data_IF_976668227771
#
_entry.id   IF_976668227771
#
_cell.length_a   1.000
_cell.length_b   1.000
_cell.length_c   1.000
_cell.angle_alpha   90.00
_cell.angle_beta   90.00
_cell.angle_gamma   90.00
#
_symmetry.space_group_name_H-M   'P 1'
#
loop_
_entity.id
_entity.type
_entity.pdbx_description
1 polymer ?
#
# COMPACT_ATOMS: atom_id res chain seq x y z
N UNK A 1 -13.85 -17.64 20.52
CA UNK A 1 -13.53 -18.25 19.52
C UNK A 1 -12.63 -18.09 19.05
N UNK A 2 -11.34 -18.94 17.93
CA UNK A 2 -10.12 -18.86 17.70
C UNK A 2 -10.29 -17.92 16.56
N UNK A 3 -9.89 -16.67 16.45
CA UNK A 3 -9.80 -15.91 14.84
C UNK A 3 -8.71 -16.31 14.27
N UNK A 4 -8.55 -17.23 13.50
CA UNK A 4 -7.38 -17.50 12.78
C UNK A 4 -6.80 -16.55 11.61
N UNK A 5 -6.17 -15.83 12.15
CA UNK A 5 -5.16 -14.74 11.58
C UNK A 5 -4.42 -15.23 10.34
N UNK A 6 -5.28 -15.75 8.98
CA UNK A 6 -4.29 -16.00 7.83
C UNK A 6 -4.01 -14.69 7.19
N UNK A 7 -2.62 -15.02 7.13
CA UNK A 7 -2.50 -13.44 6.32
C UNK A 7 -2.46 -13.52 4.96
N UNK A 8 -3.58 -13.04 4.16
CA UNK A 8 -3.46 -13.03 2.91
C UNK A 8 -2.27 -12.85 1.77
N UNK A 9 -1.46 -13.99 1.85
CA UNK A 9 -0.24 -14.19 1.10
C UNK A 9 -1.44 -14.50 -0.22
N UNK A 10 -1.41 -13.87 -1.08
CA UNK A 10 -2.40 -13.54 -2.58
C UNK A 10 -0.92 -14.90 -3.09
N UNK A 11 -1.70 -15.85 -2.91
CA UNK A 11 -1.11 -17.48 -3.65
C UNK A 11 -1.19 -17.18 -4.76
N UNK A 12 -0.37 -16.21 -5.62
CA UNK A 12 -0.89 -16.08 -7.13
C UNK A 12 -0.17 -17.75 -7.89
N UNK A 13 -1.31 -18.86 -7.97
CA UNK A 13 -1.25 -19.98 -8.76
C UNK A 13 -1.46 -19.86 -10.00
N UNK A 14 -0.33 -19.07 -10.50
CA UNK A 14 0.28 -18.60 -12.34
C UNK A 14 0.18 -19.85 -12.59
N UNK A 15 -0.70 -20.88 -12.70
CA UNK A 15 -0.89 -22.21 -13.49
C UNK A 15 -0.50 -21.40 -15.30
N UNK A 16 0.79 -21.55 -15.66
CA UNK A 16 0.95 -21.37 -16.79
C UNK A 16 0.88 -22.76 -17.81
N UNK A 17 0.18 -22.63 -18.57
CA UNK A 17 -0.01 -23.79 -19.07
C UNK A 17 0.65 -23.69 -20.32
N UNK A 18 2.06 -25.36 -19.90
CA UNK A 18 2.68 -25.24 -21.32
C UNK A 18 2.17 -26.36 -22.09
N UNK A 19 2.06 -26.04 -23.14
CA UNK A 19 1.69 -26.74 -24.41
C UNK A 19 3.07 -27.20 -24.81
N UNK A 20 3.57 -28.64 -24.41
CA UNK A 20 4.38 -29.64 -25.07
C UNK A 20 4.17 -29.63 -26.62
N UNK A 21 5.38 -28.19 -27.02
CA UNK A 21 5.66 -29.16 -28.72
C UNK A 21 6.98 -29.65 -28.57
N UNK A 22 7.54 -30.71 -28.91
CA UNK A 22 8.67 -31.29 -28.75
C UNK A 22 9.29 -30.44 -30.04
N UNK A 23 10.37 -29.67 -29.30
CA UNK A 23 11.60 -29.22 -30.47
C UNK A 23 12.92 -28.65 -29.05
N UNK A 24 13.74 -29.97 -29.26
CA UNK A 24 15.24 -29.82 -28.72
C UNK A 24 15.95 -28.71 -28.71
N UNK A 25 15.69 -27.43 -28.40
CA UNK A 25 16.53 -26.44 -28.34
C UNK A 25 16.95 -25.68 -26.48
N UNK A 26 17.73 -26.49 -26.06
CA UNK A 26 18.05 -25.76 -24.70
C UNK A 26 18.35 -24.30 -24.33
N UNK A 27 18.25 -23.49 -24.70
CA UNK A 27 17.99 -21.91 -24.80
C UNK A 27 16.89 -21.75 -23.81
N UNK A 28 16.92 -21.22 -22.69
CA UNK A 28 15.80 -20.26 -21.73
C UNK A 28 15.31 -19.56 -22.62
N UNK A 29 14.25 -20.21 -23.40
CA UNK A 29 13.63 -18.80 -23.36
C UNK A 29 12.85 -17.86 -22.39
N UNK A 30 13.13 -16.42 -22.71
CA UNK A 30 12.66 -15.36 -22.00
C UNK A 30 11.17 -15.38 -21.94
N UNK A 31 10.71 -15.36 -20.90
CA UNK A 31 9.05 -15.24 -20.59
C UNK A 31 8.91 -14.15 -21.48
N UNK A 32 7.88 -14.14 -23.20
CA UNK A 32 7.45 -13.17 -23.61
C UNK A 32 7.24 -11.94 -22.63
N UNK A 33 7.37 -11.19 -22.81
CA UNK A 33 7.38 -9.88 -21.79
C UNK A 33 6.16 -9.52 -22.94
N UNK A 34 5.06 -10.10 -22.31
CA UNK A 34 3.07 -9.62 -22.79
C UNK A 34 3.49 -8.17 -22.56
N UNK A 35 3.92 -7.64 -21.38
CA UNK A 35 3.49 -6.27 -20.83
C UNK A 35 4.60 -5.29 -21.28
N UNK A 36 5.47 -5.55 -21.96
CA UNK A 36 6.06 -4.72 -22.57
C UNK A 36 5.42 -4.07 -24.05
N UNK A 37 4.65 -3.66 -23.93
CA UNK A 37 3.30 -2.53 -24.82
C UNK A 37 3.92 -1.11 -24.29
N UNK A 38 3.71 -0.31 -25.89
CA UNK A 38 3.78 0.68 -25.53
C UNK A 38 2.36 1.82 -26.21
N UNK A 39 2.24 3.08 -25.61
CA UNK A 39 1.28 3.70 -26.16
C UNK A 39 1.51 3.93 -27.84
N UNK A 40 0.30 3.93 -28.69
CA UNK A 40 0.41 4.04 -29.97
C UNK A 40 -0.76 4.81 -30.58
N UNK A 41 -1.04 5.48 -31.83
CA UNK A 41 -2.03 5.93 -32.36
C UNK A 41 -3.12 4.72 -32.12
N UNK A 42 -2.50 3.39 -32.75
CA UNK A 42 -3.39 2.17 -33.03
C UNK A 42 -4.25 1.44 -31.93
N UNK A 43 -3.59 1.57 -30.84
CA UNK A 43 -4.19 1.25 -29.12
C UNK A 43 -4.51 2.54 -28.48
N UNK A 44 -4.21 3.85 -28.71
CA UNK A 44 -4.85 5.13 -28.29
C UNK A 44 -6.35 5.37 -27.43
N UNK A 45 -6.85 4.93 -28.28
CA UNK A 45 -8.49 5.04 -28.31
C UNK A 45 -8.52 4.07 -26.56
N UNK A 46 -8.07 2.71 -26.90
CA UNK A 46 -8.80 1.72 -25.91
C UNK A 46 -7.87 1.81 -24.73
N UNK A 47 -6.03 2.52 -24.55
CA UNK A 47 -5.48 3.01 -23.41
C UNK A 47 -6.09 4.12 -22.82
N UNK A 48 -6.84 5.23 -23.70
CA UNK A 48 -7.41 6.29 -23.17
C UNK A 48 -8.89 5.87 -21.99
N UNK A 49 -9.49 4.40 -22.69
CA UNK A 49 -10.51 4.35 -22.19
C UNK A 49 -9.99 3.39 -21.02
N UNK A 50 -9.56 2.66 -21.24
CA UNK A 50 -8.74 1.79 -20.34
C UNK A 50 -8.70 2.68 -18.63
N UNK A 51 -7.49 3.76 -18.71
CA UNK A 51 -7.06 5.00 -17.71
C UNK A 51 -8.04 5.52 -17.36
N UNK A 52 -9.08 5.61 -18.10
CA UNK A 52 -10.48 6.55 -17.50
C UNK A 52 -11.48 5.33 -16.57
N UNK A 53 -11.36 4.42 -16.73
CA UNK A 53 -12.32 3.06 -15.64
C UNK A 53 -11.82 3.18 -15.30
N UNK A 54 -10.46 2.82 -14.55
CA UNK A 54 -9.57 2.39 -13.44
C UNK A 54 -9.30 3.68 -12.72
N UNK A 55 -9.10 4.65 -13.08
CA UNK A 55 -8.99 6.24 -12.41
C UNK A 55 -10.74 6.44 -11.69
N UNK A 56 -11.43 6.31 -12.82
CA UNK A 56 -13.24 6.24 -12.12
C UNK A 56 -13.42 5.31 -10.61
N UNK A 57 -12.88 4.38 -10.95
CA UNK A 57 -13.27 3.33 -9.91
C UNK A 57 -12.22 3.44 -9.01
N UNK A 58 -10.93 3.97 -8.61
CA UNK A 58 -10.00 4.32 -7.95
C UNK A 58 -10.42 5.45 -7.16
N UNK A 59 -11.30 6.70 -7.90
CA UNK A 59 -12.06 7.52 -7.30
C UNK A 59 -13.49 7.37 -6.09
N UNK A 60 -13.58 6.33 -6.71
CA UNK A 60 -14.70 5.60 -6.35
C UNK A 60 -14.75 5.18 -4.75
N UNK A 61 -13.62 4.18 -4.63
CA UNK A 61 -13.39 3.59 -3.89
C UNK A 61 -12.48 4.72 -2.65
N UNK A 62 -11.94 5.32 -3.47
CA UNK A 62 -11.10 6.11 -2.56
C UNK A 62 -12.27 7.03 -1.63
N UNK A 63 -13.65 7.65 -2.35
CA UNK A 63 -14.29 8.34 -1.93
C UNK A 63 -15.23 7.60 -0.49
N UNK A 64 -15.52 6.18 -1.27
CA UNK A 64 -16.18 5.41 -0.48
C UNK A 64 -15.66 5.38 0.84
N UNK A 65 -14.48 4.94 0.70
CA UNK A 65 -13.66 4.85 1.81
C UNK A 65 -13.58 5.65 2.39
N UNK A 66 -13.39 6.95 2.26
CA UNK A 66 -13.53 8.33 3.20
C UNK A 66 -14.89 8.56 3.51
N UNK A 67 -16.22 8.53 3.42
CA UNK A 67 -17.09 8.13 3.62
C UNK A 67 -17.89 7.37 4.64
N UNK A 68 -17.20 6.25 4.54
CA UNK A 68 -17.27 5.21 5.48
C UNK A 68 -16.79 5.42 6.86
N UNK A 69 -15.64 6.58 7.02
CA UNK A 69 -14.57 6.59 7.83
C UNK A 69 -15.41 8.36 8.69
N UNK A 70 -15.96 9.31 7.73
CA UNK A 70 -16.43 10.39 8.36
C UNK A 70 -17.86 10.44 8.37
N UNK A 71 -18.66 9.23 7.54
CA UNK A 71 -20.11 10.19 7.12
C UNK A 71 -21.24 8.90 8.09
N UNK A 72 -20.96 7.89 7.20
CA UNK A 72 -21.91 6.45 7.81
C UNK A 72 -21.35 5.05 7.35
N UNK A 73 -21.66 4.20 7.89
CA UNK A 73 -21.02 3.21 7.43
C UNK A 73 -21.83 1.91 7.74
N UNK A 74 -21.91 1.10 6.87
CA UNK A 74 -23.00 0.14 6.95
C UNK A 74 -24.91 0.68 7.46
N UNK A 75 -24.87 1.48 6.78
CA UNK A 75 -26.20 2.45 7.18
C UNK A 75 -26.30 2.78 8.71
N UNK A 76 -25.05 2.58 9.31
CA UNK A 76 -24.90 3.24 10.91
C UNK A 76 -24.04 4.66 11.07
N UNK A 77 -23.61 4.58 12.24
CA UNK A 77 -22.81 5.93 12.72
C UNK A 77 -21.70 5.89 11.86
N UNK A 78 -20.65 6.28 11.74
CA UNK A 78 -19.55 6.46 10.81
C UNK A 78 -18.31 5.93 11.75
N UNK A 79 -17.25 5.02 10.89
CA UNK A 79 -16.45 4.31 11.36
C UNK A 79 -15.61 4.76 12.49
N UNK A 80 -15.70 6.25 12.21
CA UNK A 80 -14.67 7.16 13.35
C UNK A 80 -15.31 7.49 14.58
N UNK A 81 -16.88 7.29 13.99
CA UNK A 81 -17.64 7.54 15.56
C UNK A 81 -17.44 6.14 16.40
N UNK A 82 -17.32 5.22 15.84
CA UNK A 82 -17.51 3.43 15.68
C UNK A 82 -16.32 3.25 16.86
N UNK A 83 -15.49 3.71 16.21
CA UNK A 83 -13.61 3.27 17.02
C UNK A 83 -13.54 4.23 17.80
N UNK A 84 -13.95 5.42 18.20
CA UNK A 84 -13.59 6.17 19.07
C UNK A 84 -14.62 6.23 20.09
N UNK A 85 -15.69 5.39 20.14
CA UNK A 85 -16.64 5.00 20.98
C UNK A 85 -16.41 3.44 21.32
N UNK A 86 -15.39 2.63 20.87
CA UNK A 86 -14.82 1.78 20.96
C UNK A 86 -16.40 0.99 20.67
N UNK A 87 -16.77 0.96 20.12
CA UNK A 87 -18.19 -0.21 19.55
C UNK A 87 -17.49 -1.29 18.83
N UNK A 88 -18.56 -2.09 18.96
CA UNK A 88 -18.12 -3.38 18.52
C UNK A 88 -17.89 -3.42 16.93
N UNK A 89 -16.46 -4.22 16.88
CA UNK A 89 -16.22 -5.33 17.47
C UNK A 89 -15.11 -4.79 18.81
N UNK A 90 -14.49 -3.60 19.02
CA UNK A 90 -13.71 -3.36 19.91
C UNK A 90 -14.04 -3.74 21.56
N UNK A 91 -14.97 -2.99 21.75
CA UNK A 91 -15.51 -3.12 23.27
C UNK A 91 -14.66 -2.60 24.23
N UNK A 92 -13.77 -1.94 23.71
CA UNK A 92 -12.81 -0.95 24.81
C UNK A 92 -11.73 -0.13 23.63
N UNK A 93 -10.75 0.96 24.09
CA UNK A 93 -10.17 1.60 23.61
C UNK A 93 -8.82 0.61 23.50
N UNK A 94 -8.46 0.13 24.67
CA UNK A 94 -7.53 -0.90 24.73
C UNK A 94 -7.35 -1.72 23.57
N UNK A 95 -9.05 -2.63 23.00
CA UNK A 95 -8.77 -3.84 22.09
C UNK A 95 -8.65 -2.34 20.55
N UNK A 96 -9.23 -1.11 20.42
CA UNK A 96 -8.72 -0.26 19.69
C UNK A 96 -6.75 -0.07 19.56
N UNK A 97 -6.17 0.42 20.50
CA UNK A 97 -4.82 0.27 20.44
C UNK A 97 -3.83 -1.24 20.50
N UNK A 98 -4.93 -2.36 20.42
CA UNK A 98 -4.63 -3.08 19.79
C UNK A 98 -4.15 -3.44 18.51
N UNK A 99 -5.84 -3.05 17.97
CA UNK A 99 -5.96 -3.14 16.41
C UNK A 99 -4.78 -2.04 16.03
N UNK A 100 -4.56 -0.91 16.62
CA UNK A 100 -3.56 -0.22 15.58
C UNK A 100 -2.63 -0.10 15.51
N UNK A 101 -1.56 -1.21 16.75
CA UNK A 101 -0.36 -1.58 16.85
C UNK A 101 -0.39 -3.10 15.85
N UNK A 102 -0.95 -3.73 15.79
CA UNK A 102 -1.69 -4.86 14.64
C UNK A 102 -1.35 -4.64 13.55
N UNK A 103 -2.03 -3.03 12.84
CA UNK A 103 -1.77 -2.75 11.46
C UNK A 103 -0.58 -2.21 11.41
N UNK A 104 0.21 -1.72 12.51
CA UNK A 104 1.92 -1.48 12.28
C UNK A 104 2.46 -2.40 12.84
N UNK A 105 2.35 -3.42 12.84
CA UNK A 105 3.31 -4.82 13.35
C UNK A 105 2.95 -5.59 11.70
N UNK A 106 1.82 -5.79 11.31
CA UNK A 106 1.47 -6.30 9.60
C UNK A 106 2.00 -5.04 8.65
N UNK A 107 2.01 -3.89 8.56
CA UNK A 107 2.86 -3.55 7.35
C UNK A 107 4.43 -3.61 7.39
N UNK A 108 5.06 -3.51 8.49
CA UNK A 108 6.33 -3.35 9.17
C UNK A 108 6.78 -4.77 8.68
N UNK A 109 6.09 -5.99 8.70
CA UNK A 109 6.48 -7.17 8.13
C UNK A 109 6.46 -7.40 6.79
N UNK A 110 5.08 -6.69 6.15
CA UNK A 110 4.92 -6.72 4.95
C UNK A 110 5.77 -6.07 3.60
N UNK A 111 6.20 -4.86 4.59
CA UNK A 111 7.54 -4.55 3.69
C UNK A 111 8.58 -5.51 3.86
N UNK A 112 9.11 -5.84 5.34
CA UNK A 112 10.47 -6.37 5.54
C UNK A 112 10.11 -7.64 4.69
N UNK A 113 9.62 -8.40 4.54
CA UNK A 113 9.30 -9.95 4.17
C UNK A 113 9.05 -10.16 2.64
N UNK A 114 7.73 -9.44 3.02
CA UNK A 114 7.01 -9.08 1.11
C UNK A 114 7.80 -8.28 0.60
N UNK A 115 7.34 -6.97 0.33
CA UNK A 115 7.68 -5.80 -0.10
C UNK A 115 9.33 -6.08 -0.87
N UNK A 116 9.82 -5.72 0.03
CA UNK A 116 11.65 -6.27 -0.32
C UNK A 116 11.79 -7.79 -0.46
N UNK A 117 11.65 -8.42 0.95
CA UNK A 117 12.00 -10.15 1.01
C UNK A 117 11.84 -10.92 0.21
N UNK A 118 10.87 -10.70 -0.77
CA UNK A 118 10.30 -11.95 -2.15
C UNK A 118 11.27 -11.64 -2.79
N UNK A 119 11.00 -10.16 -3.44
CA UNK A 119 12.23 -10.18 -4.64
C UNK A 119 13.62 -10.02 -4.16
N UNK A 120 14.39 -10.27 -3.28
CA UNK A 120 15.30 -10.30 -2.58
C UNK A 120 15.53 -11.86 -2.31
N UNK A 121 14.34 -12.87 -1.97
CA UNK A 121 14.83 -14.46 -1.95
C UNK A 121 14.63 -15.04 -3.42
N UNK A 122 13.78 -14.56 -4.35
CA UNK A 122 14.27 -14.85 -5.24
C UNK A 122 15.31 -14.48 -6.43
N UNK A 123 15.46 -13.21 -6.19
CA UNK A 123 16.83 -12.96 -6.84
C UNK A 123 18.25 -13.74 -6.16
N UNK A 124 18.02 -14.03 -5.10
CA UNK A 124 19.51 -15.17 -4.78
C UNK A 124 19.48 -16.48 -4.48
N UNK A 125 17.92 -17.02 -5.14
CA UNK A 125 17.15 -18.25 -5.47
C UNK A 125 17.92 -18.42 -7.22
N UNK A 126 18.22 -17.62 -8.09
CA UNK A 126 18.69 -17.38 -8.94
C UNK A 126 17.29 -17.54 -9.89
N UNK A 127 16.10 -16.86 -9.50
CA UNK A 127 15.03 -16.90 -9.98
C UNK A 127 15.37 -15.56 -10.65
N UNK A 128 16.24 -14.64 -11.22
CA UNK A 128 16.48 -12.52 -11.17
C UNK A 128 14.95 -12.40 -12.17
N UNK A 129 14.80 -12.94 -13.29
CA UNK A 129 13.28 -12.20 -13.79
C UNK A 129 12.43 -12.45 -12.91
N UNK A 130 11.57 -13.02 -12.33
CA UNK A 130 10.72 -13.37 -11.46
C UNK A 130 10.78 -12.45 -10.52
N UNK A 131 12.07 -12.30 -9.47
CA UNK A 131 12.41 -11.39 -8.93
C UNK A 131 12.20 -9.62 -9.07
N UNK A 132 12.98 -9.61 -10.32
CA UNK A 132 12.29 -8.35 -11.13
C UNK A 132 11.13 -7.89 -11.39
N UNK A 133 10.23 -8.58 -11.44
CA UNK A 133 8.90 -8.07 -11.83
C UNK A 133 8.06 -8.42 -10.59
N UNK A 134 8.45 -8.91 -9.57
CA UNK A 134 7.79 -9.22 -8.19
C UNK A 134 7.58 -7.67 -7.40
N UNK A 135 8.76 -6.66 -7.78
CA UNK A 135 9.05 -5.50 -6.83
C UNK A 135 7.95 -4.32 -7.13
N UNK A 136 6.93 -4.59 -6.17
CA UNK A 136 6.35 -3.40 -6.29
C UNK A 136 6.51 -2.18 -6.52
N UNK A 137 5.22 -1.52 -7.21
CA UNK A 137 5.80 0.03 -7.51
C UNK A 137 7.26 0.20 -8.24
N UNK A 138 7.24 -0.71 -9.13
CA UNK A 138 8.45 -0.75 -10.28
C UNK A 138 8.69 0.19 -11.30
N UNK A 139 7.11 0.63 -11.88
CA UNK A 139 7.04 0.68 -13.36
C UNK A 139 7.25 2.18 -13.14
N UNK A 140 7.16 2.89 -12.26
CA UNK A 140 7.55 4.22 -11.88
C UNK A 140 9.05 4.61 -10.96
N UNK A 141 9.54 3.17 -10.61
CA UNK A 141 10.71 3.48 -9.81
C UNK A 141 10.28 4.03 -8.68
N UNK A 142 9.49 4.10 -8.26
CA UNK A 142 8.70 4.20 -6.59
C UNK A 142 9.16 3.52 -5.66
N UNK A 143 9.26 2.29 -5.89
CA UNK A 143 9.40 1.21 -4.77
C UNK A 143 10.12 2.00 -3.20
N UNK A 144 11.11 2.40 -3.31
CA UNK A 144 11.68 3.14 -2.13
C UNK A 144 10.68 4.17 -1.22
N UNK A 145 10.82 5.04 -2.36
CA UNK A 145 9.65 5.95 -1.70
C UNK A 145 8.06 6.04 -0.86
N UNK A 146 7.93 4.48 -1.67
CA UNK A 146 6.20 3.78 -1.06
C UNK A 146 7.04 2.88 -0.03
N UNK A 147 7.89 2.28 -0.12
CA UNK A 147 7.60 1.35 1.02
C UNK A 147 8.29 2.13 2.61
N UNK A 148 8.84 3.27 1.98
CA UNK A 148 9.86 4.46 3.16
C UNK A 148 8.14 5.19 3.89
N UNK A 149 6.99 5.62 2.81
CA UNK A 149 5.78 6.04 3.53
C UNK A 149 4.98 4.86 4.49
N UNK A 150 5.22 3.67 3.39
CA UNK A 150 4.18 2.67 4.76
C UNK A 150 5.14 2.75 6.25
N UNK A 151 6.59 2.84 6.69
CA UNK A 151 6.78 3.39 7.42
C UNK A 151 6.31 4.72 7.98
N UNK A 152 6.37 5.52 7.72
CA UNK A 152 5.78 6.95 7.70
C UNK A 152 4.31 7.42 8.80
N UNK A 153 3.62 5.61 8.21
CA UNK A 153 2.40 5.43 8.28
C UNK A 153 1.77 4.66 10.11
N UNK A 154 3.19 4.33 10.02
CA UNK A 154 3.92 3.62 11.48
C UNK A 154 3.90 4.82 12.24
N UNK A 155 4.92 5.60 11.93
CA UNK A 155 5.41 7.02 12.50
C UNK A 155 4.13 7.39 12.83
N UNK A 156 3.25 7.72 12.10
CA UNK A 156 1.69 8.35 12.39
C UNK A 156 1.01 8.04 13.47
N UNK A 157 1.38 6.86 13.22
CA UNK A 157 0.41 5.97 14.09
C UNK A 157 0.63 5.67 15.82
N UNK A 158 2.38 5.65 15.90
CA UNK A 158 2.66 5.48 16.92
C UNK A 158 3.01 7.12 17.74
N UNK A 159 3.39 8.17 17.17
CA UNK A 159 3.36 9.35 17.38
C UNK A 159 2.06 9.98 17.43
N UNK A 160 1.01 9.94 16.97
CA UNK A 160 -0.29 10.44 16.92
C UNK A 160 -0.66 11.95 16.50
N UNK A 161 0.43 11.32 15.17
CA UNK A 161 0.70 13.24 14.18
C UNK A 161 0.48 12.55 12.91
N UNK A 162 0.62 13.52 11.83
CA UNK A 162 0.68 13.27 10.48
C UNK A 162 2.14 14.32 9.83
N UNK A 163 3.16 13.54 10.30
CA UNK A 163 4.47 14.70 9.79
C UNK A 163 5.86 13.38 9.54
N UNK A 164 5.93 13.52 8.07
CA UNK A 164 7.18 12.77 7.88
C UNK A 164 8.58 13.39 8.42
N UNK A 165 8.56 14.58 8.37
CA UNK A 165 9.82 15.51 8.84
C UNK A 165 9.87 15.14 10.53
N UNK A 166 9.17 14.10 11.35
CA UNK A 166 9.76 13.69 12.08
C UNK A 166 10.84 12.23 12.75
N UNK A 167 11.48 11.70 11.37
CA UNK A 167 11.86 10.53 11.12
C UNK A 167 12.66 11.12 9.80
N UNK A 168 12.69 11.95 9.07
CA UNK A 168 13.30 12.31 8.31
C UNK A 168 14.40 13.27 8.03
N UNK A 169 14.78 13.94 9.15
CA UNK A 169 15.78 14.57 9.65
C UNK A 169 16.92 13.69 9.95
N UNK A 170 18.24 14.20 10.22
CA UNK A 170 19.32 13.25 10.45
C UNK A 170 19.41 12.85 11.85
N UNK A 171 18.47 13.82 12.93
CA UNK A 171 17.81 12.87 14.00
C UNK A 171 16.05 12.60 13.97
N UNK A 172 15.75 12.54 15.39
CA UNK A 172 14.37 12.56 15.05
C UNK A 172 14.03 13.59 16.02
N UNK A 173 13.12 14.12 15.80
CA UNK A 173 12.41 16.09 16.22
C UNK A 173 11.10 15.34 16.63
N UNK A 174 11.54 15.08 18.43
CA UNK A 174 10.20 14.39 19.56
C UNK A 174 9.89 15.59 19.69
N UNK A 175 9.74 16.55 19.63
CA UNK A 175 8.83 17.95 19.23
C UNK A 175 7.69 17.74 18.86
N UNK A 176 7.42 17.55 17.55
CA UNK A 176 6.35 16.74 16.84
C UNK A 176 5.92 15.89 16.97
N UNK A 177 5.90 15.05 18.08
CA UNK A 177 5.21 14.10 19.03
C UNK A 177 4.17 14.31 19.61
N UNK A 178 2.44 14.29 19.12
CA UNK A 178 1.56 14.63 19.71
C UNK A 178 1.83 14.49 21.17
N UNK A 179 0.27 15.06 22.12
CA UNK A 179 0.23 14.61 24.06
C UNK A 179 -0.43 13.52 24.09
N UNK A 180 -1.14 12.66 23.08
CA UNK A 180 -2.07 11.92 23.37
C UNK A 180 -1.67 10.58 22.29
N UNK A 181 -0.31 10.23 22.24
CA UNK A 181 -0.35 9.04 21.66
C UNK A 181 0.77 8.01 22.14
N UNK A 182 0.79 6.99 21.06
CA UNK A 182 1.26 5.75 21.96
C UNK A 182 2.78 6.06 22.53
N UNK A 183 3.29 6.79 22.07
CA UNK A 183 5.01 7.25 22.31
C UNK A 183 4.48 7.55 23.89
N UNK A 184 3.55 8.80 24.03
CA UNK A 184 3.69 9.65 25.41
C UNK A 184 3.07 8.73 26.48
N UNK A 185 2.07 8.12 25.61
CA UNK A 185 1.79 7.15 27.24
C UNK A 185 2.40 6.10 27.66
N UNK A 186 3.19 5.42 26.45
CA UNK A 186 4.50 4.56 26.90
C UNK A 186 5.53 5.64 27.94
N UNK A 187 6.13 6.51 27.85
CA UNK A 187 7.12 7.48 28.27
C UNK A 187 5.95 7.54 30.26
N UNK A 188 5.55 7.62 30.16
CA UNK A 188 4.45 8.10 31.29
C UNK A 188 3.99 7.64 32.30
N UNK A 189 4.22 6.26 31.91
CA UNK A 189 3.95 4.82 31.96
C UNK A 189 5.01 3.99 32.51
N UNK A 190 6.20 4.92 32.90
CA UNK A 190 7.80 4.29 32.82
C UNK A 190 8.28 3.28 31.50
N UNK A 191 7.90 3.40 30.59
CA UNK A 191 8.64 2.70 29.66
C UNK A 191 9.05 3.44 28.15
N UNK A 192 9.51 4.55 28.90
CA UNK A 192 10.71 5.40 28.31
C UNK A 192 11.35 5.07 27.44
N UNK A 193 12.64 3.84 27.83
CA UNK A 193 13.25 3.30 27.29
C UNK A 193 12.75 2.79 25.78
N UNK A 194 11.90 1.97 26.13
CA UNK A 194 10.78 1.02 25.08
C UNK A 194 10.35 2.10 24.24
N UNK A 195 9.82 3.52 24.25
CA UNK A 195 9.28 3.93 22.98
C UNK A 195 10.45 5.22 22.52
N UNK A 196 11.44 5.32 23.22
CA UNK A 196 12.76 6.14 22.79
C UNK A 196 12.96 4.27 21.42
N UNK A 197 13.51 3.65 21.78
CA UNK A 197 13.63 2.15 21.04
C UNK A 197 13.10 1.94 19.99
N UNK A 198 11.79 2.42 20.21
CA UNK A 198 11.03 1.86 18.98
C UNK A 198 10.73 3.01 18.03
N UNK A 199 10.99 4.59 18.40
CA UNK A 199 11.10 5.47 17.40
C UNK A 199 12.18 5.31 17.10
N UNK A 200 13.14 5.16 17.33
CA UNK A 200 14.72 4.89 17.12
C UNK A 200 14.36 3.71 15.97
N UNK A 201 13.74 2.63 16.21
CA UNK A 201 13.54 1.73 14.85
C UNK A 201 12.83 1.99 13.69
N UNK A 202 11.48 2.61 14.19
CA UNK A 202 10.97 2.98 13.43
C UNK A 202 11.60 3.91 12.46
N UNK A 203 12.78 4.90 12.63
CA UNK A 203 13.38 6.21 12.11
C UNK A 203 14.53 4.81 11.20
N UNK A 204 14.85 3.93 12.02
CA UNK A 204 15.97 3.26 11.06
C UNK A 204 15.51 2.34 10.16
N UNK A 205 14.42 1.90 9.81
CA UNK A 205 13.65 1.13 8.65
C UNK A 205 13.61 1.78 8.08
N UNK A 206 13.05 3.50 7.81
CA UNK A 206 13.17 4.22 7.30
C UNK A 206 13.82 4.91 6.38
N UNK A 207 15.00 5.17 7.18
CA UNK A 207 16.49 5.10 6.58
C UNK A 207 17.26 4.22 5.91
N UNK A 208 17.06 2.68 6.11
CA UNK A 208 17.66 1.88 5.56
C UNK A 208 16.91 1.61 4.02
N UNK A 209 15.22 1.53 4.17
CA UNK A 209 14.66 1.88 2.91
C UNK A 209 15.19 2.96 1.75
N UNK A 210 15.82 4.06 2.44
CA UNK A 210 15.54 5.28 1.77
C UNK A 210 17.42 4.64 1.10
N UNK A 211 18.19 3.70 1.94
CA UNK A 211 19.54 3.60 1.77
C UNK A 211 19.76 2.92 0.57
N UNK A 212 18.57 1.64 0.12
CA UNK A 212 18.82 0.98 -0.80
C UNK A 212 19.07 1.79 -2.83
N UNK A 213 19.66 1.62 -3.36
CA UNK A 213 20.06 2.42 -4.29
C UNK A 213 19.04 2.57 -4.95
N UNK A 214 18.92 3.57 -5.90
CA UNK A 214 17.74 4.19 -6.77
C UNK A 214 17.67 3.64 -8.11
N UNK A 215 16.77 2.41 -8.80
CA UNK A 215 15.78 2.27 -8.22
C UNK A 215 16.05 0.86 -7.41
N UNK A 216 15.30 0.79 -6.45
CA UNK A 216 15.50 -0.97 -5.63
C UNK A 216 15.34 -1.90 -6.56
N UNK A 217 14.73 -2.43 -7.75
CA UNK A 217 14.42 -3.24 -8.48
C UNK A 217 15.70 -3.57 -9.90
N UNK A 218 16.82 -2.77 -9.65
CA UNK A 218 17.70 -2.65 -10.23
C UNK A 218 19.01 -3.25 -8.99
N UNK A 219 18.43 -3.29 -7.57
CA UNK A 219 19.45 -3.32 -6.68
C UNK A 219 19.18 -3.90 -5.64
N UNK A 220 18.23 -5.39 -5.95
CA UNK A 220 17.83 -6.13 -5.47
C UNK A 220 18.50 -7.00 -4.49
N UNK A 221 19.63 -7.00 -5.06
CA UNK A 221 20.85 -8.27 -4.27
C UNK A 221 21.48 -7.19 -3.21
N UNK A 222 21.55 -5.77 -3.10
CA UNK A 222 22.25 -5.35 -2.67
C UNK A 222 22.40 -5.60 -0.60
N UNK A 223 23.43 -5.14 -0.20
CA UNK A 223 24.16 -5.20 1.32
C UNK A 223 22.63 -4.11 2.09
N UNK A 224 22.53 -3.07 1.52
CA UNK A 224 21.50 -2.09 1.91
C UNK A 224 19.81 -2.84 2.06
N UNK A 225 19.25 -3.29 1.12
CA UNK A 225 18.09 -4.10 0.53
C UNK A 225 17.97 -5.18 1.75
N UNK A 226 19.42 -5.86 2.02
CA UNK A 226 19.12 -6.93 3.29
C UNK A 226 18.79 -5.80 4.47
N UNK A 227 20.06 -5.24 4.44
CA UNK A 227 19.44 -4.14 6.04
C UNK A 227 18.46 -3.71 5.84
N UNK A 228 17.27 -3.50 5.11
CA UNK A 228 16.31 -2.87 5.27
C UNK A 228 14.90 -3.74 5.54
N UNK A 229 15.13 -4.81 4.35
CA UNK A 229 14.63 -6.30 5.03
C UNK A 229 14.56 -6.08 6.71
N UNK A 230 15.98 -6.03 6.98
CA UNK A 230 16.54 -6.76 8.69
C UNK A 230 15.74 -5.86 9.64
N UNK A 231 15.84 -4.39 8.84
CA UNK A 231 15.09 -3.32 10.19
C UNK A 231 13.59 -3.66 9.97
N UNK A 232 13.51 -3.47 8.85
CA UNK A 232 11.24 -3.61 9.32
C UNK A 232 10.85 -5.28 9.82
N UNK A 233 12.03 -6.03 9.58
CA UNK A 233 11.13 -7.63 10.47
C UNK A 233 11.76 -7.38 11.56
N UNK A 234 12.63 -6.91 12.67
CA UNK A 234 12.95 -5.92 13.46
C UNK A 234 11.91 -4.81 14.33
N UNK A 235 11.52 -3.74 13.83
CA UNK A 235 10.77 -2.97 13.58
C UNK A 235 9.34 -3.96 14.14
N UNK A 236 8.62 -5.03 13.37
CA UNK A 236 7.44 -5.88 13.41
C UNK A 236 7.38 -6.55 14.52
N UNK A 237 8.86 -7.27 14.55
CA UNK A 237 9.22 -7.48 16.29
C UNK A 237 8.86 -7.23 17.81
N UNK A 238 9.45 -6.07 17.52
CA UNK A 238 9.50 -5.40 18.59
C UNK A 238 8.38 -4.54 18.85
N UNK A 239 7.24 -3.90 17.76
CA UNK A 239 5.41 -3.78 17.98
C UNK A 239 5.05 -4.93 18.62
N UNK A 240 5.46 -6.08 17.77
CA UNK A 240 4.17 -7.25 18.77
C UNK A 240 5.09 -8.23 20.18
N UNK A 241 5.84 -7.67 20.07
CA UNK A 241 6.48 -8.54 21.65
C UNK A 241 6.53 -7.33 22.93
N UNK A 242 6.79 -6.35 22.34
CA UNK A 242 7.09 -5.51 23.18
C UNK A 242 6.52 -4.23 23.41
N UNK A 243 6.06 -3.60 22.29
CA UNK A 243 4.88 -2.23 22.21
C UNK A 243 3.58 -3.02 22.58
N UNK A 244 3.07 -3.70 22.14
CA UNK A 244 1.59 -4.55 22.22
C UNK A 244 1.51 -4.90 23.81
N UNK A 245 2.04 -5.77 24.04
CA UNK A 245 2.05 -6.38 25.95
C UNK A 245 1.98 -4.82 26.74
N UNK A 246 2.87 -3.94 26.30
CA UNK A 246 2.99 -2.81 27.30
C UNK A 246 1.69 -1.91 27.20
N UNK A 247 0.85 -1.47 26.27
CA UNK A 247 -0.16 -1.19 25.46
C UNK A 247 -1.01 -1.88 26.84
N UNK A 248 -1.55 -3.22 26.46
CA UNK A 248 -1.90 -4.10 26.43
C UNK A 248 -2.31 -3.36 28.64
N UNK A 249 -0.98 -3.65 29.03
CA UNK A 249 -1.50 -3.15 30.54
C UNK A 249 -1.85 -1.88 31.15
N UNK A 250 -1.94 -1.07 30.04
CA UNK A 250 -2.43 0.20 30.63
C UNK A 250 -3.76 0.63 30.46
N UNK A 251 -4.16 1.31 31.51
CA UNK A 251 -5.85 1.91 31.68
C UNK A 251 -6.25 2.24 30.52
N UNK A 252 -7.83 2.01 30.46
CA UNK A 252 -8.80 2.49 29.45
C UNK A 252 -9.07 4.22 29.81
N UNK A 253 -8.74 4.39 30.65
CA UNK A 253 -8.73 6.00 31.05
C UNK A 253 -7.79 6.73 30.34
N UNK A 254 -6.31 5.66 30.16
CA UNK A 254 -4.90 6.58 29.56
C UNK A 254 -5.00 6.46 28.00
N UNK A 255 -5.77 5.47 27.58
CA UNK A 255 -6.09 5.04 25.92
C UNK A 255 -6.87 5.44 25.25
N UNK A 256 -8.01 5.46 25.98
CA UNK A 256 -8.78 6.77 24.96
C UNK A 256 -8.92 7.81 24.52
N UNK A 257 -7.67 8.78 24.88
CA UNK A 257 -7.47 9.83 24.56
C UNK A 257 -6.46 9.60 22.82
N UNK A 258 -5.92 8.63 23.54
CA UNK A 258 -4.92 8.45 22.19
C UNK A 258 -5.40 7.69 21.28
N UNK A 259 -7.13 6.92 20.97
CA UNK A 259 -7.77 6.27 20.20
C UNK A 259 -8.43 7.41 19.51
N UNK A 260 -9.14 8.64 20.57
CA UNK A 260 -9.61 9.82 20.01
C UNK A 260 -8.31 10.30 18.65
N UNK A 261 -7.94 11.10 19.35
CA UNK A 261 -6.40 11.33 18.45
C UNK A 261 -6.06 10.82 17.04
N UNK A 262 -5.73 10.06 17.16
CA UNK A 262 -5.36 8.52 16.27
C UNK A 262 -6.26 8.88 15.03
N UNK A 263 -7.98 8.56 15.48
CA UNK A 263 -8.92 8.80 14.61
C UNK A 263 -8.61 10.32 13.80
N UNK A 264 -8.69 11.36 14.69
CA UNK A 264 -9.19 12.67 14.39
C UNK A 264 -7.56 13.28 13.62
N UNK A 265 -6.87 12.93 14.05
CA UNK A 265 -5.77 13.57 13.69
C UNK A 265 -4.57 12.55 12.25
N UNK A 266 -4.82 12.16 12.34
CA UNK A 266 -4.05 10.51 11.63
C UNK A 266 -5.00 9.83 10.54
N UNK A 267 -5.68 9.11 10.67
CA UNK A 267 -6.77 8.29 9.69
C UNK A 267 -7.57 9.43 9.50
N UNK A 268 -8.62 10.42 9.57
CA UNK A 268 -9.51 10.60 8.84
C UNK A 268 -9.11 11.95 7.93
N UNK A 269 -8.48 12.63 8.28
CA UNK A 269 -7.01 13.43 7.32
C UNK A 269 -6.45 12.90 6.27
N UNK A 270 -5.79 11.62 6.74
CA UNK A 270 -4.90 10.58 5.59
C UNK A 270 -6.35 10.15 4.72
N UNK A 271 -7.42 9.88 4.94
CA UNK A 271 -8.29 9.44 4.31
C UNK A 271 -8.85 10.65 2.98
N UNK A 272 -9.02 11.79 3.92
CA UNK A 272 -9.65 13.03 3.14
C UNK A 272 -8.54 13.24 2.35
N UNK A 273 -7.51 13.42 2.98
CA UNK A 273 -6.19 13.76 1.92
C UNK A 273 -6.17 12.71 0.07
N UNK A 274 -6.39 11.84 0.48
CA UNK A 274 -6.61 10.41 -0.33
C UNK A 274 -7.64 10.84 -1.40
N UNK A 275 -8.60 10.90 -1.29
CA UNK A 275 -9.71 11.56 -1.85
C UNK A 275 -9.39 12.36 -2.50
N UNK A 276 -9.00 13.46 -2.13
CA UNK A 276 -9.22 15.07 -2.95
C UNK A 276 -7.95 14.35 -3.84
N UNK A 277 -6.93 13.91 -3.36
CA UNK A 277 -6.13 13.76 -4.41
C UNK A 277 -6.21 12.78 -5.43
N UNK A 278 -6.96 11.72 -5.17
CA UNK A 278 -7.46 11.00 -6.27
C UNK A 278 -8.25 11.54 -7.17
N UNK A 279 -9.19 12.73 -6.15
CA UNK A 279 -10.65 13.41 -7.13
C UNK A 279 -9.18 14.17 -8.40
N UNK A 280 -7.96 14.81 -7.98
CA UNK A 280 -7.23 15.55 -8.88
C UNK A 280 -6.50 14.45 -9.97
N UNK A 281 -6.42 12.95 -9.34
CA UNK A 281 -6.14 12.53 -10.63
C UNK A 281 -6.54 12.08 -11.72
N UNK A 282 -7.84 11.98 -11.24
CA UNK A 282 -9.39 11.22 -11.85
C UNK A 282 -9.24 12.55 -13.25
N UNK A 283 -8.97 13.70 -12.27
CA UNK A 283 -9.33 14.85 -13.45
C UNK A 283 -7.96 15.26 -14.46
N UNK A 284 -7.13 14.67 -14.54
CA UNK A 284 -5.24 14.97 -14.71
C UNK A 284 -5.59 13.85 -16.06
N UNK A 285 -6.15 12.39 -15.37
CA UNK A 285 -6.05 10.97 -16.55
C UNK A 285 -6.69 11.46 -17.16
N UNK A 286 -8.24 12.08 -17.31
CA UNK A 286 -9.49 12.51 -18.06
C UNK A 286 -8.88 13.67 -19.06
N UNK A 287 -8.01 14.41 -18.50
CA UNK A 287 -7.69 15.43 -19.47
C UNK A 287 -6.42 14.67 -20.34
N UNK A 288 -5.78 13.77 -19.72
CA UNK A 288 -4.36 12.87 -20.88
C UNK A 288 -5.67 12.25 -21.98
N UNK A 289 -6.83 12.12 -21.57
CA UNK A 289 -6.99 10.83 -22.26
C UNK A 289 -7.92 11.72 -23.45
N UNK A 290 -8.70 13.08 -23.22
CA UNK A 290 -9.06 14.10 -24.31
C UNK A 290 -8.01 14.39 -25.11
N UNK A 291 -6.83 14.59 -24.67
CA UNK A 291 -5.78 15.62 -25.34
C UNK A 291 -4.17 15.10 -24.98
N UNK A 292 -4.33 13.90 -25.87
CA UNK A 292 -3.11 12.97 -24.98
C UNK A 292 -1.61 13.81 -25.86
N UNK A 293 -0.68 13.95 -24.45
CA UNK A 293 0.71 14.80 -24.90
C UNK A 293 1.75 13.88 -23.60
N UNK A 294 3.09 14.23 -24.44
CA UNK A 294 3.84 14.16 -23.47
C UNK A 294 4.16 14.61 -22.09
N UNK A 295 3.76 16.10 -22.22
CA UNK A 295 3.08 16.60 -20.70
C UNK A 295 1.73 16.15 -20.31
N UNK A 296 0.97 16.36 -21.00
CA UNK A 296 -0.39 15.24 -20.00
C UNK A 296 -0.35 14.38 -19.09
N UNK A 297 0.83 13.13 -19.95
CA UNK A 297 1.54 11.94 -19.20
C UNK A 297 2.30 12.22 -18.12
N UNK A 298 3.02 13.01 -18.39
CA UNK A 298 3.72 13.67 -16.66
C UNK A 298 2.50 14.33 -15.67
N UNK A 299 2.01 15.22 -16.42
CA UNK A 299 1.00 15.65 -15.25
C UNK A 299 -0.01 14.45 -14.79
N UNK A 300 -0.33 13.19 -15.59
CA UNK A 300 -1.08 12.16 -15.09
C UNK A 300 -0.33 11.57 -13.93
N UNK A 301 1.24 11.81 -14.20
CA UNK A 301 2.23 10.75 -13.54
C UNK A 301 2.61 11.68 -12.25
N UNK A 302 2.76 12.79 -12.44
CA UNK A 302 2.87 14.01 -10.82
C UNK A 302 1.78 13.63 -10.28
N UNK A 303 0.48 13.59 -10.43
CA UNK A 303 -0.34 13.49 -9.91
C UNK A 303 -1.13 11.98 -9.39
N UNK A 304 -0.62 11.03 -9.95
CA UNK A 304 -0.03 9.64 -9.42
C UNK A 304 0.18 9.24 -8.12
N UNK A 305 1.49 9.96 -8.16
CA UNK A 305 2.37 9.85 -6.72
C UNK A 305 1.85 10.94 -6.50
N UNK A 306 0.98 11.91 -6.60
CA UNK A 306 0.83 12.73 -5.00
C UNK A 306 -0.69 12.01 -4.44
N UNK A 307 -1.09 11.00 -5.36
CA UNK A 307 -2.46 10.59 -4.67
C UNK A 307 -2.17 9.50 -3.92
N UNK A 308 -0.73 8.59 -4.29
CA UNK A 308 -0.17 7.36 -3.88
C UNK A 308 0.62 7.81 -1.95
N UNK A 309 0.88 9.38 -2.56
CA UNK A 309 1.37 9.58 -0.50
C UNK A 309 0.69 9.08 0.51
N UNK A 310 -0.65 9.76 0.19
CA UNK A 310 -1.71 9.58 1.76
C UNK A 310 -2.25 8.10 1.56
N UNK A 311 -2.35 7.43 0.19
CA UNK A 311 -2.47 5.61 0.35
C UNK A 311 -1.45 5.38 1.09
N UNK A 312 0.15 5.22 0.62
CA UNK A 312 0.93 4.42 0.89
C UNK A 312 1.12 4.79 2.70
N UNK A 313 0.76 6.00 3.25
CA UNK A 313 1.09 6.44 4.81
C UNK A 313 -0.26 6.06 5.32
N UNK A 314 -1.13 5.61 4.70
CA UNK A 314 -2.33 5.11 5.18
C UNK A 314 -1.78 2.77 5.41
N UNK A 315 -0.98 2.63 4.77
CA UNK A 315 -0.96 1.40 5.24
C UNK A 315 -1.03 0.74 6.50
N UNK A 316 -0.40 1.41 7.41
CA UNK A 316 -0.49 0.52 8.97
C UNK A 316 -1.98 0.67 9.61
N UNK A 317 -2.98 1.49 8.79
CA UNK A 317 -4.37 0.86 9.20
C UNK A 317 -5.28 0.89 8.30
N UNK A 318 -4.83 -0.39 7.59
CA UNK A 318 -5.88 -1.08 6.24
C UNK A 318 -6.95 -2.52 7.55
N UNK A 319 -7.49 -2.10 8.42
CA UNK A 319 -8.76 -2.74 9.21
C UNK A 319 -9.69 -1.31 8.83
N UNK A 320 -10.77 -2.37 9.32
CA UNK A 320 -12.44 -1.89 9.21
C UNK A 320 -12.85 -1.52 7.62
N UNK A 321 -13.61 -0.57 7.22
CA UNK A 321 -13.75 -0.44 5.98
C UNK A 321 -12.96 -0.69 4.73
N UNK A 322 -11.71 -0.47 4.35
CA UNK A 322 -10.76 -0.72 3.93
C UNK A 322 -10.55 -1.94 3.52
N UNK A 323 -10.74 -2.79 4.77
CA UNK A 323 -10.75 -4.74 4.46
C UNK A 323 -11.40 -5.29 4.40
N UNK A 324 -12.76 -4.80 4.77
CA UNK A 324 -13.86 -5.02 4.99
C UNK A 324 -14.96 -5.16 4.23
N UNK A 325 -14.64 -3.89 3.03
CA UNK A 325 -15.71 -3.86 1.69
C UNK A 325 -14.38 -4.37 0.79
N UNK A 326 -13.35 -4.74 0.23
CA UNK A 326 -12.66 -5.34 -0.80
C UNK A 326 -12.10 -3.90 -1.15
N UNK A 327 -12.25 -3.31 -0.43
CA UNK A 327 -11.71 -1.23 -1.29
C UNK A 327 -9.65 -1.60 -1.44
N UNK A 328 -9.01 -2.40 -0.33
CA UNK A 328 -7.62 -2.47 -0.52
C UNK A 328 -7.14 -3.23 -1.65
N UNK A 329 -7.72 -4.78 -2.13
CA UNK A 329 -7.43 -4.86 -3.22
C UNK A 329 -8.38 -4.56 -4.69
N UNK A 330 -8.76 -3.66 -4.38
CA UNK A 330 -9.90 -2.68 -5.31
C UNK A 330 -8.96 -1.60 -6.08
N UNK A 331 -7.61 -1.23 -5.01
CA UNK A 331 -6.90 -0.31 -4.96
C UNK A 331 -5.79 -0.37 -5.52
N UNK A 332 -5.16 -1.36 -4.87
CA UNK A 332 -3.85 -1.64 -4.24
C UNK A 332 -3.28 -2.82 -4.44
N UNK A 333 -4.05 -4.13 -5.52
CA UNK A 333 -4.21 -5.05 -5.81
C UNK A 333 -2.30 -5.19 -6.29
N UNK A 334 -1.43 -6.22 -5.96
CA UNK A 334 0.01 -6.54 -6.26
C UNK A 334 0.32 -7.83 -6.01
N UNK A 335 0.83 -9.05 -7.14
CA UNK A 335 1.12 -8.66 -8.35
C UNK A 335 0.08 -8.37 -8.98
N UNK A 336 0.58 -7.86 -10.09
CA UNK A 336 -1.11 -7.58 -11.46
C UNK A 336 -1.07 -8.82 -12.59
N UNK A 337 -2.34 -9.05 -12.98
CA UNK A 337 -2.32 -9.67 -14.42
C UNK A 337 -2.44 -9.41 -15.43
N UNK A 338 -0.96 -8.80 -15.54
CA UNK A 338 -0.27 -8.17 -16.74
C UNK A 338 -1.12 -8.71 -18.38
N UNK A 339 -0.89 -10.02 -18.59
CA UNK A 339 -1.52 -10.28 -19.91
C UNK A 339 -3.27 -10.32 -19.61
N UNK A 340 -3.77 -10.55 -18.57
CA UNK A 340 -5.12 -9.75 -18.66
C UNK A 340 -5.20 -8.04 -18.96
N UNK A 341 -4.49 -7.33 -18.14
CA UNK A 341 -4.26 -5.82 -18.71
C UNK A 341 -4.03 -5.68 -20.27
N UNK A 342 -3.18 -6.73 -20.56
CA UNK A 342 -3.05 -6.22 -22.42
C UNK A 342 -4.34 -6.99 -23.29
N UNK A 343 -5.16 -8.25 -22.88
CA UNK A 343 -6.19 -8.39 -23.27
C UNK A 343 -7.42 -7.39 -22.81
N UNK A 344 -7.58 -6.82 -21.73
CA UNK A 344 -8.08 -5.42 -21.73
C UNK A 344 -8.54 -4.36 -22.65
N UNK A 345 -7.12 -3.91 -22.81
CA UNK A 345 -6.82 -3.20 -23.87
C UNK A 345 -6.94 -3.66 -25.19
N UNK A 346 -6.51 -4.91 -25.69
CA UNK A 346 -7.07 -4.94 -26.79
C UNK A 346 -8.44 -5.26 -27.34
N UNK A 347 -9.46 -5.60 -26.23
CA UNK A 347 -10.69 -6.35 -26.53
C UNK A 347 -11.45 -4.85 -26.17
N UNK A 348 -11.50 -4.19 -25.07
CA UNK A 348 -12.20 -2.92 -24.69
C UNK A 348 -13.00 -3.34 -23.87
N UNK A 349 -12.92 -4.54 -23.04
CA UNK A 349 -13.76 -5.59 -22.29
C UNK A 349 -14.04 -4.81 -20.50
N UNK A 350 -14.02 -3.98 -20.02
CA UNK A 350 -13.89 -3.14 -18.78
C UNK A 350 -14.75 -3.63 -18.01
N UNK A 351 -15.59 -4.80 -18.37
CA UNK A 351 -16.88 -5.57 -17.30
C UNK A 351 -15.66 -6.65 -16.74
N UNK A 352 -14.39 -6.88 -16.98
CA UNK A 352 -13.61 -7.89 -16.02
C UNK A 352 -12.78 -6.91 -14.72
N UNK A 353 -13.00 -5.36 -14.88
CA UNK A 353 -12.50 -5.10 -13.40
C UNK A 353 -13.62 -4.85 -12.43
N UNK A 354 -14.47 -5.01 -12.97
CA UNK A 354 -15.81 -5.31 -11.76
C UNK A 354 -16.36 -6.67 -11.46
N UNK A 355 -16.85 -6.49 -9.87
CA UNK A 355 -17.40 -7.45 -9.54
C UNK A 355 -18.48 -7.08 -8.40
N UNK A 356 -19.28 -7.77 -8.11
CA UNK A 356 -20.78 -7.50 -7.17
C UNK A 356 -21.41 -8.76 -6.21
N UNK A 357 -21.95 -8.11 -5.40
CA UNK A 357 -22.32 -9.06 -3.85
C UNK A 357 -21.07 -8.41 -2.98
N UNK A 358 -21.54 -9.39 -1.90
CA UNK A 358 -20.49 -9.26 -0.60
C UNK A 358 -19.00 -9.75 -0.91
N UNK A 359 -18.10 -8.86 -0.75
CA UNK A 359 -16.91 -9.16 -0.66
C UNK A 359 -16.39 -10.39 0.35
N UNK A 360 -15.70 -11.23 -0.77
CA UNK A 360 -15.36 -12.31 0.15
C UNK A 360 -13.90 -12.61 -0.32
N UNK A 361 -12.94 -12.76 0.20
CA UNK A 361 -11.12 -12.76 0.36
C UNK A 361 -10.94 -14.11 -0.59
N UNK A 362 -11.64 -15.31 -0.64
CA UNK A 362 -11.44 -16.22 -1.14
C UNK A 362 -11.67 -16.83 -2.45
N UNK A 363 -12.42 -15.35 -3.10
CA UNK A 363 -13.38 -15.46 -4.11
C UNK A 363 -12.37 -15.23 -5.59
N UNK A 364 -11.76 -16.18 -6.25
CA UNK A 364 -11.40 -16.01 -7.25
C UNK A 364 -11.48 -15.33 -8.51
N UNK A 365 -13.14 -14.68 -8.55
CA UNK A 365 -13.75 -13.87 -9.41
C UNK A 365 -13.17 -12.78 -9.11
N UNK A 366 -13.58 -12.20 -7.82
CA UNK A 366 -13.15 -11.18 -7.10
C UNK A 366 -12.05 -10.55 -7.40
N UNK A 367 -11.32 -11.68 -7.08
CA UNK A 367 -9.52 -11.53 -7.13
C UNK A 367 -8.89 -11.34 -8.76
N UNK A 368 -9.60 -11.69 -9.76
CA UNK A 368 -9.69 -11.39 -10.69
C UNK A 368 -9.59 -10.39 -11.56
N UNK A 369 -10.18 -9.35 -11.02
CA UNK A 369 -11.17 -7.66 -11.15
C UNK A 369 -10.37 -7.17 -10.33
N UNK A 370 -10.20 -7.28 -9.09
CA UNK A 370 -8.91 -7.00 -8.77
C UNK A 370 -7.27 -6.29 -9.47
N UNK A 371 -6.71 -8.07 -9.50
CA UNK A 371 -5.88 -7.47 -10.50
C UNK A 371 -5.34 -6.60 -11.28
N UNK A 372 -6.29 -6.17 -12.06
CA UNK A 372 -6.47 -5.61 -13.32
C UNK A 372 -7.00 -4.26 -13.02
N UNK A 373 -6.85 -3.65 -12.04
CA UNK A 373 -7.43 -1.99 -11.77
C UNK A 373 -6.65 -1.75 -10.61
N UNK A 374 -7.02 -1.04 -9.60
CA UNK A 374 -6.21 0.12 -8.28
C UNK A 374 -5.08 1.13 -9.45
N UNK A 375 -4.66 1.23 -8.47
CA UNK A 375 -3.09 2.13 -8.62
C UNK A 375 -1.77 1.58 -9.20
N UNK A 376 -1.80 0.52 -9.10
CA UNK A 376 -0.58 0.18 -9.92
C UNK A 376 -1.07 -0.52 -11.67
N UNK A 377 -2.54 -0.54 -11.64
CA UNK A 377 -2.82 -1.04 -13.36
C UNK A 377 -2.59 0.64 -13.63
N UNK A 378 -3.11 1.70 -12.96
CA UNK A 378 -2.66 3.26 -13.63
C UNK A 378 -1.28 3.19 -13.69
N UNK A 379 -0.17 2.78 -12.93
CA UNK A 379 1.04 3.21 -12.97
C UNK A 379 1.62 2.29 -14.29
N UNK A 380 0.74 1.31 -14.42
CA UNK A 380 1.13 0.32 -15.82
C UNK A 380 0.75 1.20 -16.93
N UNK A 381 -0.15 1.79 -16.78
CA UNK A 381 -1.04 2.69 -18.04
C UNK A 381 -0.26 3.74 -18.20
N UNK A 382 0.65 4.12 -16.96
CA UNK A 382 1.11 5.99 -17.44
C UNK A 382 2.59 5.76 -17.67
N UNK A 383 3.23 4.92 -16.41
CA UNK A 383 4.81 4.56 -16.82
C UNK A 383 5.25 3.63 -17.26
N UNK A 384 6.72 3.80 -17.54
CA UNK A 384 7.52 2.65 -17.70
C UNK A 384 8.86 3.52 -17.69
N UNK A 385 9.90 2.14 -17.50
CA UNK A 385 11.10 2.00 -16.80
C UNK A 385 11.67 3.38 -16.00
N UNK A 386 10.51 3.58 -14.82
CA UNK A 386 10.46 4.75 -13.79
C UNK A 386 10.30 6.19 -15.08
N UNK A 387 9.92 6.36 -16.01
CA UNK A 387 9.15 7.28 -16.22
C UNK A 387 8.46 7.71 -16.99
N UNK A 388 7.54 8.74 -17.14
CA UNK A 388 6.22 8.81 -18.03
C UNK A 388 6.31 8.16 -19.16
N UNK A 389 5.40 7.14 -19.63
CA UNK A 389 5.02 7.17 -20.96
C UNK A 389 4.58 8.03 -21.70
N UNK A 390 5.58 8.00 -23.34
CA UNK A 390 5.40 9.16 -24.19
C UNK A 390 3.98 9.01 -25.42
N UNK A 391 3.70 9.81 -25.89
CA UNK A 391 3.13 9.45 -27.50
C UNK A 391 4.01 9.40 -28.76
N UNK A 392 3.39 8.33 -29.67
CA UNK A 392 4.17 8.39 -30.94
C UNK A 392 4.17 9.70 -31.65
#
# INVERSE_FOLDING_TARGET
MKKNFFYAAALAAGLAFSVTACSDDDTPKEPVDVANIDYTSENATSWNNYMKAVVTLLRKDASDLYEYWAVSYKGGASYAETFKNHGAPFNSAGSCVQQVIDGCVDIANEVGETKIGDPYSKYQAGKVTEALYAVESWYSWHSREDYSNNIVSICNAFCGVRSEALISGATIDNTQVAPQSLYKVLVSNGQQELADNTLSAIKNAYDKILAIPQPFRNHINSEQSLAAQEACSELSVLLKDKVKPACDALSEAVLNPVVKNYVDVVVLPTYSDLKDRVATLYDKVNALAANPTNQAFKDACDAWISAREPWEKSEAFLFGPVADQGLDPNMDSWPLDQAAIVNILNSGDYSQMEWSGDYSEDSEAISAAQNVRGFHTLEFLLFKDGQARTVD
#
